data_IF_896706144332
#
_entry.id   IF_896706144332
#
_cell.length_a   1.000
_cell.length_b   1.000
_cell.length_c   1.000
_cell.angle_alpha   90.00
_cell.angle_beta   90.00
_cell.angle_gamma   90.00
#
_symmetry.space_group_name_H-M   'P 1'
#
loop_
_entity.id
_entity.type
_entity.pdbx_description
1 polymer ?
#
# COMPACT_ATOMS: atom_id res chain seq x y z
N UNK A 1 -19.12 -11.15 -8.63
CA UNK A 1 -19.51 -10.05 -7.48
C UNK A 1 -18.50 -10.58 -6.25
N UNK A 2 -18.04 -10.25 -5.65
CA UNK A 2 -17.09 -10.14 -4.47
C UNK A 2 -17.72 -9.60 -2.92
N UNK A 3 -18.18 -10.56 -1.90
CA UNK A 3 -18.71 -10.01 -0.87
C UNK A 3 -18.18 -9.56 0.24
N UNK A 4 -18.66 -8.60 0.97
CA UNK A 4 -17.46 -7.92 1.88
C UNK A 4 -18.03 -8.51 2.82
N UNK A 5 -16.69 -9.09 4.02
CA UNK A 5 -17.56 -9.79 5.04
C UNK A 5 -17.28 -9.11 6.09
N UNK A 6 -15.88 -8.44 6.18
CA UNK A 6 -15.84 -7.20 7.40
C UNK A 6 -15.12 -5.96 6.80
N UNK A 7 -15.68 -4.79 7.33
CA UNK A 7 -15.70 -3.38 7.02
C UNK A 7 -14.83 -2.56 8.55
N UNK A 8 -13.90 -2.62 8.42
CA UNK A 8 -13.66 -1.31 9.85
C UNK A 8 -12.48 -0.16 9.25
N UNK A 9 -12.87 1.16 9.97
CA UNK A 9 -12.74 2.47 10.08
C UNK A 9 -11.49 2.19 10.63
N UNK A 10 -10.24 2.18 10.45
CA UNK A 10 -9.02 2.77 10.77
C UNK A 10 -8.58 4.14 11.39
N UNK A 11 -8.85 4.99 10.15
CA UNK A 11 -8.40 5.93 10.51
C UNK A 11 -9.79 7.35 9.88
N UNK A 12 -9.66 8.09 10.10
CA UNK A 12 -10.79 9.09 9.31
C UNK A 12 -11.16 9.13 8.01
N UNK A 13 -9.55 8.62 7.36
CA UNK A 13 -10.00 8.55 5.91
C UNK A 13 -9.08 7.14 5.11
N UNK A 14 -8.95 6.05 6.45
CA UNK A 14 -8.19 5.18 5.93
C UNK A 14 -9.65 3.74 6.53
N UNK A 15 -9.56 3.11 5.66
CA UNK A 15 -10.52 1.49 5.96
C UNK A 15 -9.89 0.35 5.65
N UNK A 16 -10.24 -0.86 6.26
CA UNK A 16 -10.31 -2.17 5.85
C UNK A 16 -11.45 -2.80 5.09
N UNK A 17 -11.13 -3.44 4.19
CA UNK A 17 -12.33 -4.39 3.90
C UNK A 17 -11.78 -5.78 3.99
N UNK A 18 -11.93 -6.61 4.15
CA UNK A 18 -12.18 -8.29 4.44
C UNK A 18 -13.02 -8.82 3.26
N UNK A 19 -12.35 -9.40 2.24
CA UNK A 19 -13.34 -9.41 1.05
C UNK A 19 -13.38 -11.13 0.84
N UNK A 20 -14.50 -12.17 0.80
CA UNK A 20 -14.48 -13.24 -0.07
C UNK A 20 -13.90 -13.43 -1.40
N UNK A 21 -13.02 -13.96 -1.23
CA UNK A 21 -12.12 -14.07 -2.89
C UNK A 21 -11.17 -15.19 -2.91
N UNK A 22 -11.91 -16.53 -3.04
CA UNK A 22 -11.59 -17.74 -2.76
C UNK A 22 -10.12 -17.93 -3.44
N UNK A 23 -10.41 -17.58 -5.22
CA UNK A 23 -9.75 -18.16 -6.15
C UNK A 23 -8.36 -17.24 -5.48
N UNK A 24 -8.33 -15.88 -5.39
CA UNK A 24 -7.06 -14.77 -4.75
C UNK A 24 -6.64 -15.68 -3.89
N UNK A 25 -7.33 -15.59 -2.43
CA UNK A 25 -7.31 -16.26 -1.02
C UNK A 25 -6.21 -17.51 -0.93
N UNK A 26 -6.52 -18.41 -2.19
CA UNK A 26 -5.76 -19.31 -2.37
C UNK A 26 -4.21 -19.39 -2.78
N UNK A 27 -4.13 -18.36 -3.49
CA UNK A 27 -2.92 -18.75 -4.61
C UNK A 27 -2.09 -17.02 -4.43
N UNK A 28 -2.47 -16.24 -3.47
CA UNK A 28 -1.86 -14.99 -3.34
C UNK A 28 -0.52 -15.23 -2.31
N UNK A 29 0.57 -14.58 -2.83
CA UNK A 29 1.63 -14.24 -1.75
C UNK A 29 1.71 -12.69 -1.18
N UNK A 30 2.23 -12.72 -0.27
CA UNK A 30 3.08 -11.02 0.15
C UNK A 30 3.79 -10.77 -0.89
N UNK A 31 3.45 -9.19 -1.27
CA UNK A 31 4.00 -8.27 -1.96
C UNK A 31 3.21 -7.97 -3.58
N UNK A 32 2.09 -9.17 -3.42
CA UNK A 32 1.20 -9.22 -4.49
C UNK A 32 -0.16 -8.41 -4.40
N UNK A 33 -0.89 -8.05 -5.48
CA UNK A 33 -1.83 -6.90 -5.64
C UNK A 33 -3.28 -7.65 -6.16
N UNK A 34 -4.32 -6.91 -5.93
CA UNK A 34 -5.46 -7.27 -6.88
C UNK A 34 -5.99 -5.91 -7.39
N UNK A 35 -6.94 -5.62 -8.66
CA UNK A 35 -7.49 -4.89 -9.01
C UNK A 35 -8.72 -4.95 -9.04
N UNK A 36 -9.53 -4.03 -8.40
CA UNK A 36 -10.77 -3.72 -8.10
C UNK A 36 -11.84 -2.65 -8.45
N UNK A 37 -12.79 -3.41 -8.76
CA UNK A 37 -13.75 -2.52 -9.60
C UNK A 37 -15.20 -2.51 -9.09
N UNK A 38 -15.85 -1.05 -7.83
CA UNK A 38 -17.01 -1.58 -7.74
C UNK A 38 -18.12 -1.66 -8.03
N UNK A 39 -18.20 -0.83 -9.40
CA UNK A 39 -19.40 -1.24 -10.08
C UNK A 39 -19.44 -1.14 -11.50
N UNK A 40 -20.15 -1.21 -12.52
CA UNK A 40 -20.39 -1.07 -13.92
C UNK A 40 -19.31 -0.29 -14.58
N UNK A 41 -19.79 1.16 -13.79
CA UNK A 41 -19.53 2.91 -14.12
C UNK A 41 -18.19 2.48 -13.16
N UNK A 42 -17.92 2.07 -12.51
CA UNK A 42 -16.54 2.12 -11.92
C UNK A 42 -15.31 1.93 -12.29
N UNK A 43 -14.27 2.92 -11.72
CA UNK A 43 -12.87 2.68 -12.15
C UNK A 43 -12.19 1.56 -11.61
N UNK A 44 -11.13 0.80 -12.13
CA UNK A 44 -10.52 -0.18 -12.03
C UNK A 44 -9.03 0.08 -11.02
N UNK A 45 -8.77 -0.07 -9.78
CA UNK A 45 -7.81 0.99 -8.95
C UNK A 45 -7.20 -0.54 -8.36
N UNK A 46 -5.88 -0.56 -8.01
CA UNK A 46 -4.76 -1.41 -7.83
C UNK A 46 -5.00 -1.14 -6.82
N UNK A 47 -4.98 -2.67 -5.38
CA UNK A 47 -4.85 -2.17 -4.01
C UNK A 47 -3.77 -3.82 -3.37
N UNK A 48 -3.00 -2.80 -3.22
CA UNK A 48 -2.04 -3.97 -2.31
C UNK A 48 -2.69 -5.23 -1.17
N UNK A 49 -2.80 -6.40 -1.16
CA UNK A 49 -2.95 -7.48 -0.55
C UNK A 49 -2.31 -6.85 1.09
N UNK A 50 -2.88 -6.55 2.07
CA UNK A 50 -2.36 -5.96 3.12
C UNK A 50 -2.42 -7.78 3.95
N UNK A 51 -3.58 -8.95 3.72
CA UNK A 51 -3.64 -9.92 5.11
C UNK A 51 -4.43 -11.52 3.73
N UNK A 52 -4.28 -12.23 4.20
CA UNK A 52 -5.26 -13.67 3.62
C UNK A 52 -5.77 -14.02 4.00
N UNK A 53 -6.22 -14.94 4.27
CA UNK A 53 -7.28 -16.16 4.94
C UNK A 53 -7.27 -17.52 3.94
N UNK A 54 -6.40 -18.79 4.25
CA UNK A 54 -6.83 -19.54 2.90
C UNK A 54 -7.59 -20.83 3.58
N UNK A 55 -7.96 -20.37 4.73
CA UNK A 55 -9.41 -21.08 5.47
C UNK A 55 -10.80 -20.67 4.91
N UNK A 56 -10.66 -19.46 5.74
CA UNK A 56 -12.09 -18.87 5.20
C UNK A 56 -12.26 -18.23 3.66
N UNK A 57 -11.00 -18.65 3.30
CA UNK A 57 -10.60 -17.74 1.99
C UNK A 57 -11.38 -16.57 1.65
N UNK A 58 -10.53 -15.23 2.45
CA UNK A 58 -10.79 -14.19 2.37
C UNK A 58 -9.28 -13.71 1.91
N UNK A 59 -9.52 -11.86 1.33
CA UNK A 59 -8.76 -11.05 1.30
C UNK A 59 -8.55 -9.75 1.80
N UNK A 60 -7.65 -9.72 2.52
CA UNK A 60 -7.84 -7.95 2.90
C UNK A 60 -7.05 -7.22 2.60
N UNK A 61 -7.74 -5.81 2.28
CA UNK A 61 -7.83 -4.59 1.88
C UNK A 61 -7.28 -3.13 2.72
N UNK A 62 -6.72 -2.72 2.79
CA UNK A 62 -6.36 -0.95 3.41
C UNK A 62 -6.61 -0.51 1.63
N UNK A 63 -7.57 0.68 1.85
CA UNK A 63 -8.02 1.16 1.53
C UNK A 63 -7.89 2.79 2.11
N UNK A 64 -7.17 3.44 1.45
CA UNK A 64 -7.51 5.27 1.45
C UNK A 64 -7.85 6.09 0.83
N UNK A 65 -8.99 7.13 1.31
CA UNK A 65 -9.74 7.57 0.31
C UNK A 65 -8.99 8.89 0.21
N UNK A 66 -8.52 8.75 -1.18
CA UNK A 66 -8.04 9.83 -1.82
C UNK A 66 -8.31 10.26 -3.13
N UNK A 67 -9.49 9.45 -3.44
CA UNK A 67 -9.83 10.02 -4.72
C UNK A 67 -11.77 9.42 -5.09
N UNK A 68 -12.47 9.66 -5.75
CA UNK A 68 -14.14 9.55 -6.29
C UNK A 68 -13.94 8.25 -5.80
N UNK A 69 -13.43 7.13 -6.71
CA UNK A 69 -13.57 5.76 -6.35
C UNK A 69 -13.29 4.73 -4.53
N UNK A 70 -12.06 5.40 -4.44
CA UNK A 70 -11.91 5.38 -2.70
C UNK A 70 -13.01 5.21 -2.15
N UNK A 71 -13.46 7.00 -1.95
CA UNK A 71 -14.78 7.54 -1.53
C UNK A 71 -15.94 6.64 -1.35
N UNK A 72 -16.72 6.27 -2.75
CA UNK A 72 -17.23 5.32 -2.93
C UNK A 72 -17.13 4.19 -2.58
N UNK A 73 -15.69 3.40 -2.24
CA UNK A 73 -15.37 2.31 -1.43
C UNK A 73 -15.51 2.50 0.01
N UNK A 74 -15.13 3.27 0.27
CA UNK A 74 -15.38 4.02 1.75
C UNK A 74 -16.69 3.55 2.57
N UNK A 75 -18.01 4.26 1.28
CA UNK A 75 -19.21 4.25 1.80
C UNK A 75 -19.91 2.48 1.76
N UNK A 76 -19.22 1.34 1.08
CA UNK A 76 -19.39 -0.01 1.66
C UNK A 76 -19.50 -0.72 2.88
N UNK A 77 -20.61 -1.53 3.13
CA UNK A 77 -20.68 -1.77 3.98
C UNK A 77 -20.54 -3.61 4.34
N UNK A 78 -20.04 -4.17 4.83
CA UNK A 78 -19.82 -5.87 5.66
C UNK A 78 -21.34 -5.83 5.20
N UNK A 79 -21.84 -7.31 4.49
CA UNK A 79 -22.88 -7.87 3.33
C UNK A 79 -23.41 -7.09 1.92
N UNK A 80 -22.47 -5.93 1.74
CA UNK A 80 -22.34 -5.61 0.51
C UNK A 80 -21.72 -6.22 -0.60
N UNK A 81 -21.28 -6.10 -2.07
CA UNK A 81 -21.09 -6.69 -3.29
C UNK A 81 -19.59 -5.50 -3.79
N UNK A 82 -18.73 -5.93 -4.01
CA UNK A 82 -17.76 -5.86 -5.15
C UNK A 82 -17.59 -6.30 -6.33
N UNK A 83 -18.00 -5.38 -7.54
CA UNK A 83 -18.30 -5.95 -9.23
C UNK A 83 -16.72 -6.71 -9.32
N UNK A 84 -15.69 -6.78 -9.27
CA UNK A 84 -14.53 -7.23 -9.70
C UNK A 84 -13.61 -7.04 -9.04
N UNK A 85 -13.14 -8.21 -8.89
CA UNK A 85 -11.73 -8.71 -7.76
C UNK A 85 -10.63 -9.40 -8.40
N UNK A 86 -9.86 -9.10 -8.82
CA UNK A 86 -8.69 -9.33 -9.92
C UNK A 86 -7.86 -9.57 -9.65
N UNK A 87 -7.15 -10.70 -9.26
CA UNK A 87 -5.77 -11.48 -8.74
C UNK A 87 -5.56 -12.78 -8.67
N UNK A 88 -4.75 -13.01 -7.53
CA UNK A 88 -3.35 -12.23 -7.70
C UNK A 88 -2.41 -11.53 -8.66
N UNK A 89 -1.97 -10.57 -8.51
CA UNK A 89 -1.42 -9.76 -9.94
C UNK A 89 -0.14 -9.40 -9.43
N UNK A 90 0.69 -9.36 -10.19
CA UNK A 90 2.12 -8.87 -9.68
C UNK A 90 2.65 -10.02 -9.17
N UNK A 91 4.30 -9.56 -9.47
CA UNK A 91 5.41 -10.82 -8.54
C UNK A 91 5.10 -10.33 -7.30
N UNK A 92 5.05 -11.79 -6.73
CA UNK A 92 5.41 -12.06 -5.09
C UNK A 92 6.64 -11.49 -5.25
N UNK A 93 6.60 -11.10 -3.98
CA UNK A 93 7.92 -10.57 -2.95
C UNK A 93 8.88 -11.43 -3.12
N UNK A 94 10.36 -10.88 -3.52
CA UNK A 94 11.08 -11.98 -3.61
C UNK A 94 11.78 -12.36 -2.16
N UNK A 95 11.54 -11.78 -0.67
CA UNK A 95 11.67 -12.55 0.29
C UNK A 95 10.73 -14.23 0.09
N UNK A 96 9.76 -14.26 -0.77
CA UNK A 96 9.32 -15.25 -0.60
C UNK A 96 9.37 -16.68 -1.55
N UNK A 97 10.73 -15.66 -2.13
CA UNK A 97 11.35 -17.33 -3.09
C UNK A 97 12.86 -17.59 -2.41
N UNK A 98 13.39 -16.79 -1.15
CA UNK A 98 14.26 -17.08 -0.56
C UNK A 98 14.58 -18.09 0.29
N UNK A 99 15.39 -19.11 0.16
CA UNK A 99 15.11 -20.11 1.23
C UNK A 99 15.45 -19.42 2.65
N UNK A 100 15.12 -20.16 3.76
CA UNK A 100 15.02 -20.08 5.54
C UNK A 100 16.65 -19.66 5.38
N UNK A 101 17.79 -20.18 5.16
CA UNK A 101 18.75 -20.41 5.51
C UNK A 101 19.65 -18.55 4.62
N UNK A 102 19.03 -18.51 3.32
CA UNK A 102 19.32 -17.06 3.13
C UNK A 102 18.89 -15.84 3.99
N UNK A 103 17.75 -16.29 3.90
CA UNK A 103 16.76 -15.18 4.52
C UNK A 103 17.65 -14.81 6.66
N UNK A 104 17.70 -16.16 7.18
CA UNK A 104 18.62 -15.44 8.33
C UNK A 104 20.02 -15.01 8.42
N UNK A 105 20.36 -14.58 6.81
CA UNK A 105 21.86 -14.34 6.54
C UNK A 105 21.58 -12.44 6.44
N UNK A 106 20.67 -12.11 6.86
CA UNK A 106 20.14 -10.90 6.75
C UNK A 106 19.46 -10.52 7.69
N UNK A 107 20.19 -8.56 7.68
CA UNK A 107 19.39 -7.90 8.73
C UNK A 107 18.12 -7.09 7.89
N UNK A 108 17.11 -7.09 7.72
CA UNK A 108 16.00 -6.62 7.30
C UNK A 108 15.70 -5.46 8.01
N UNK A 109 14.82 -4.77 7.05
CA UNK A 109 14.49 -3.18 7.40
C UNK A 109 13.40 -3.30 6.99
N UNK A 110 12.23 -3.16 7.11
CA UNK A 110 11.14 -2.49 6.68
C UNK A 110 10.81 -0.76 6.96
N UNK A 111 10.71 -0.23 5.63
CA UNK A 111 10.53 1.11 5.47
C UNK A 111 8.83 1.84 5.19
N UNK A 112 7.87 2.06 5.92
CA UNK A 112 6.63 2.34 5.47
C UNK A 112 6.30 3.59 6.03
N UNK A 113 5.48 4.21 4.76
CA UNK A 113 4.75 5.15 4.97
C UNK A 113 2.89 5.63 4.65
N UNK A 114 2.62 5.96 5.87
CA UNK A 114 1.18 5.87 5.63
C UNK A 114 0.31 4.98 5.48
N UNK A 115 0.02 4.52 4.15
CA UNK A 115 -0.78 3.38 3.79
C UNK A 115 0.50 2.28 3.47
N UNK A 116 1.03 3.10 3.56
CA UNK A 116 2.31 1.75 2.81
C UNK A 116 2.58 0.48 4.29
N UNK A 117 2.04 1.03 5.32
CA UNK A 117 2.19 -0.06 6.10
C UNK A 117 1.37 -1.61 5.91
N UNK A 118 0.32 -1.29 5.29
CA UNK A 118 -0.69 -2.33 4.62
C UNK A 118 -0.16 -3.61 3.73
N UNK A 119 0.99 -2.70 3.13
CA UNK A 119 1.41 -4.26 1.78
C UNK A 119 2.75 -4.50 2.91
N UNK A 120 3.19 -3.73 3.84
CA UNK A 120 4.56 -4.10 4.57
C UNK A 120 4.25 -5.44 5.53
N UNK A 121 2.96 -5.29 5.90
CA UNK A 121 2.34 -6.51 7.51
C UNK A 121 2.30 -8.08 6.75
N UNK A 122 2.17 -8.17 5.32
CA UNK A 122 2.16 -9.51 4.97
C UNK A 122 3.54 -9.88 4.69
N UNK A 123 4.33 -9.57 4.06
CA UNK A 123 5.90 -9.63 4.00
C UNK A 123 6.39 -9.96 5.20
N UNK A 124 5.88 -9.58 6.91
CA UNK A 124 6.79 -8.92 7.84
C UNK A 124 6.32 -10.55 8.53
N UNK A 125 4.68 -10.87 8.16
CA UNK A 125 3.85 -11.90 8.66
C UNK A 125 4.66 -13.63 8.53
N UNK A 126 4.85 -12.85 6.90
CA UNK A 126 5.77 -14.14 6.22
C UNK A 126 6.92 -14.63 6.86
N UNK A 127 7.89 -13.71 7.42
CA UNK A 127 8.95 -13.68 7.63
C UNK A 127 9.24 -14.59 9.38
N UNK A 128 7.92 -13.81 9.99
CA UNK A 128 7.98 -14.23 11.60
C UNK A 128 7.40 -15.72 11.35
N UNK A 129 6.27 -15.98 10.13
CA UNK A 129 5.86 -17.84 10.33
C UNK A 129 6.75 -18.73 9.78
N UNK A 130 8.46 -17.71 9.50
CA UNK A 130 9.51 -18.77 8.93
C UNK A 130 10.48 -18.42 10.04
N UNK A 131 10.33 -17.61 11.42
CA UNK A 131 11.09 -17.50 12.67
C UNK A 131 11.84 -16.02 11.96
N UNK A 132 12.26 -15.38 11.24
CA UNK A 132 13.18 -14.50 10.68
C UNK A 132 12.43 -13.30 11.31
N UNK A 133 13.52 -12.38 11.79
CA UNK A 133 13.44 -11.08 12.51
C UNK A 133 13.66 -10.22 11.59
N UNK A 134 12.84 -9.12 11.40
CA UNK A 134 12.97 -8.16 10.50
C UNK A 134 12.48 -6.71 11.53
N UNK A 135 13.08 -5.47 11.49
CA UNK A 135 12.35 -4.61 11.92
C UNK A 135 12.00 -3.61 10.75
N UNK A 136 10.77 -2.69 11.77
CA UNK A 136 10.11 -1.65 11.05
C UNK A 136 9.82 -0.49 11.44
N UNK A 137 10.51 0.50 10.53
CA UNK A 137 10.18 2.24 10.63
C UNK A 137 8.90 2.45 10.01
N UNK A 138 8.22 3.34 10.64
CA UNK A 138 6.61 3.57 10.20
C UNK A 138 7.18 5.14 10.32
N UNK A 139 6.44 5.81 9.72
CA UNK A 139 5.97 6.96 8.68
C UNK A 139 4.48 7.55 8.89
N UNK A 140 4.53 9.15 9.64
CA UNK A 140 3.21 9.28 9.23
C UNK A 140 3.34 10.82 9.37
N UNK A 141 2.19 11.65 8.94
CA UNK A 141 2.23 13.30 9.31
C UNK A 141 1.89 13.53 11.22
N UNK A 142 0.83 12.38 11.33
CA UNK A 142 0.34 12.48 13.22
C UNK A 142 -0.16 11.54 13.46
N UNK A 143 0.12 11.27 14.50
CA UNK A 143 -0.57 9.70 15.36
C UNK A 143 -1.70 9.27 14.37
N UNK A 144 -3.05 10.42 14.01
CA UNK A 144 -3.91 9.70 14.11
C UNK A 144 -3.88 9.26 12.41
N UNK A 145 -2.83 9.17 11.73
CA UNK A 145 -2.33 8.56 10.42
C UNK A 145 -1.76 7.17 10.71
N UNK A 146 -1.56 6.85 11.75
CA UNK A 146 -0.70 5.26 12.23
C UNK A 146 -2.21 4.37 12.12
N UNK A 147 -1.51 3.54 11.44
CA UNK A 147 -2.85 2.20 11.30
C UNK A 147 -1.69 1.01 11.62
N UNK A 148 -2.03 -0.04 11.91
CA UNK A 148 -1.78 -1.43 11.80
C UNK A 148 -0.85 -0.95 13.32
N UNK A 149 -0.58 -1.09 13.56
CA UNK A 149 0.56 -0.45 15.05
C UNK A 149 0.43 -2.01 16.48
N UNK A 150 -0.56 -2.55 16.28
CA UNK A 150 -0.71 -3.63 17.37
C UNK A 150 -0.13 -4.81 16.51
N UNK A 151 -0.55 -4.91 15.04
CA UNK A 151 -0.28 -5.74 14.09
C UNK A 151 0.66 -5.93 13.83
N UNK A 152 1.62 -4.87 13.69
CA UNK A 152 3.31 -4.73 13.97
C UNK A 152 3.83 -5.27 14.89
N UNK A 153 3.33 -4.97 16.24
CA UNK A 153 3.89 -5.14 17.67
C UNK A 153 4.22 -6.84 17.33
N UNK A 154 3.17 -7.43 17.02
CA UNK A 154 2.91 -8.67 16.41
C UNK A 154 3.90 -9.54 15.72
N UNK A 155 4.02 -9.02 14.52
CA UNK A 155 4.84 -9.44 13.41
C UNK A 155 6.29 -9.09 13.39
N UNK A 156 6.85 -7.90 13.90
CA UNK A 156 8.38 -7.30 13.61
C UNK A 156 9.17 -7.72 14.76
N UNK A 157 10.33 -7.34 14.58
CA UNK A 157 11.19 -7.83 15.64
C UNK A 157 11.22 -6.07 16.57
N UNK A 158 11.41 -4.89 16.42
CA UNK A 158 11.54 -4.17 16.55
C UNK A 158 10.44 -3.07 15.74
N UNK A 159 9.31 -1.91 16.15
CA UNK A 159 8.57 -1.38 15.06
C UNK A 159 9.08 0.34 15.50
N UNK A 160 9.80 0.81 15.29
CA UNK A 160 10.15 2.60 15.60
C UNK A 160 8.97 3.01 14.87
N UNK A 161 8.08 4.26 15.43
CA UNK A 161 7.54 5.11 14.98
C UNK A 161 8.27 6.41 14.45
N UNK A 162 7.61 7.25 13.55
CA UNK A 162 8.30 8.50 13.02
C UNK A 162 6.88 9.53 12.99
N UNK A 163 6.90 10.42 13.71
CA UNK A 163 5.27 11.45 12.62
C UNK A 163 6.39 12.64 13.02
N UNK A 164 6.01 13.59 11.41
CA UNK A 164 6.63 14.90 11.31
C UNK A 164 5.97 16.07 12.50
N UNK A 165 4.82 15.75 13.06
CA UNK A 165 4.42 16.90 14.28
C UNK A 165 5.27 16.10 15.72
N UNK A 166 5.73 14.86 16.15
CA UNK A 166 6.04 14.43 16.74
C UNK A 166 5.46 14.18 17.59
N UNK A 167 3.91 13.46 17.55
CA UNK A 167 2.66 13.71 18.33
C UNK A 167 2.96 11.91 18.70
N UNK A 168 3.47 11.15 18.07
CA UNK A 168 4.07 10.07 18.45
C UNK A 168 5.74 9.66 18.27
N UNK A 169 6.49 8.67 18.97
CA UNK A 169 7.68 8.28 18.16
C UNK A 169 8.59 9.22 18.35
N UNK A 170 9.47 9.00 17.36
CA UNK A 170 10.35 10.35 17.13
C UNK A 170 9.70 11.34 16.29
N UNK A 171 10.37 12.61 16.51
CA UNK A 171 10.31 13.74 15.54
C UNK A 171 10.85 13.28 14.15
N UNK A 172 9.83 13.85 13.34
CA UNK A 172 11.17 13.71 11.92
C UNK A 172 10.91 13.03 10.60
N UNK A 173 11.45 12.45 9.75
CA UNK A 173 11.03 11.47 8.71
C UNK A 173 11.60 10.14 8.98
N UNK A 174 11.05 8.87 8.49
CA UNK A 174 11.85 7.75 8.45
C UNK A 174 13.06 7.88 8.02
N UNK A 175 13.43 8.38 7.27
CA UNK A 175 15.07 8.83 6.42
C UNK A 175 15.90 9.01 7.93
N UNK A 176 15.41 10.13 8.28
CA UNK A 176 16.22 10.60 9.47
C UNK A 176 15.81 9.00 11.09
N UNK A 177 15.54 8.78 10.99
CA UNK A 177 15.09 7.38 12.27
C UNK A 177 16.04 6.17 11.76
N UNK A 178 16.00 5.76 10.08
CA UNK A 178 16.87 5.13 9.77
C UNK A 178 18.62 5.05 9.81
N UNK A 179 18.96 6.69 9.41
CA UNK A 179 20.20 6.88 9.45
C UNK A 179 20.53 6.64 11.10
N UNK A 180 19.84 7.26 12.15
CA UNK A 180 20.18 7.47 13.38
C UNK A 180 20.29 5.80 13.85
N UNK A 181 19.56 4.81 13.86
CA UNK A 181 19.99 3.15 14.21
C UNK A 181 21.34 2.85 13.12
N UNK A 182 21.08 3.18 12.14
CA UNK A 182 22.42 2.92 11.01
C UNK A 182 23.93 3.53 12.20
N UNK A 183 23.94 4.69 12.44
CA UNK A 183 24.70 5.53 13.33
C UNK A 183 24.92 4.61 14.70
N UNK A 184 23.75 4.56 15.23
CA UNK A 184 23.76 3.77 17.00
C UNK A 184 24.19 2.15 16.53
N UNK A 185 24.75 1.38 15.68
CA UNK A 185 25.41 0.55 15.23
C UNK A 185 24.38 -0.52 14.83
N UNK A 186 23.40 -0.54 14.25
CA UNK A 186 22.36 -1.09 13.60
C UNK A 186 22.79 -1.19 12.23
N UNK A 187 22.86 -2.76 11.54
CA UNK A 187 23.58 -3.04 10.43
C UNK A 187 22.62 -3.47 10.00
N UNK A 188 22.16 -3.24 8.63
CA UNK A 188 21.13 -3.78 7.83
C UNK A 188 21.77 -3.71 6.09
N UNK A 189 21.05 -5.46 5.51
CA UNK A 189 21.87 -5.50 4.53
C UNK A 189 20.46 -5.44 3.36
N UNK A 190 19.24 -5.51 3.71
CA UNK A 190 17.96 -5.50 2.86
C UNK A 190 17.10 -4.05 3.92
N UNK A 191 16.93 -3.22 2.91
CA UNK A 191 15.85 -2.11 3.02
C UNK A 191 14.71 -2.81 2.12
N UNK A 192 13.34 -2.53 3.06
CA UNK A 192 12.20 -2.77 1.71
C UNK A 192 11.43 -1.55 1.81
N UNK A 193 11.37 -0.87 1.36
CA UNK A 193 10.52 0.98 1.53
C UNK A 193 9.64 0.78 0.54
N UNK A 194 8.10 0.96 1.23
CA UNK A 194 6.64 1.27 0.89
C UNK A 194 6.09 2.54 1.07
N UNK A 195 5.77 2.78 0.29
CA UNK A 195 4.87 4.21 0.70
C UNK A 195 4.88 5.69 -0.33
N UNK A 196 4.68 6.86 -0.33
CA UNK A 196 4.68 7.54 -0.97
C UNK A 196 6.04 7.55 -1.80
N UNK A 197 5.49 7.90 -3.42
CA UNK A 197 6.87 7.85 -3.76
C UNK A 197 8.38 8.87 -4.05
N UNK A 198 8.37 9.96 -3.23
CA UNK A 198 8.90 10.90 -2.73
C UNK A 198 9.44 10.14 -1.45
N UNK A 199 8.94 9.80 -0.59
CA UNK A 199 9.13 8.84 0.69
C UNK A 199 10.51 7.98 0.00
N UNK A 200 10.34 6.67 -0.68
CA UNK A 200 10.78 6.00 -1.34
C UNK A 200 12.12 6.35 -2.26
N UNK A 201 11.75 7.24 -2.87
CA UNK A 201 13.38 8.15 -3.70
C UNK A 201 14.42 8.71 -2.44
N UNK A 202 13.69 9.00 -1.51
CA UNK A 202 14.37 9.77 -0.20
C UNK A 202 15.51 8.58 0.59
N UNK A 203 14.49 7.64 0.63
CA UNK A 203 15.00 6.72 1.35
C UNK A 203 15.92 5.58 0.54
N UNK A 204 15.96 5.64 -0.65
CA UNK A 204 17.07 5.17 -2.06
C UNK A 204 17.94 5.72 -1.77
N UNK A 205 18.19 7.40 -1.63
CA UNK A 205 18.71 8.19 -1.70
C UNK A 205 19.83 7.70 -0.54
N UNK A 206 19.41 7.89 0.45
CA UNK A 206 20.23 7.07 1.89
C UNK A 206 20.97 6.03 2.03
N UNK A 207 20.56 4.79 1.36
CA UNK A 207 20.41 3.51 1.73
C UNK A 207 21.53 3.65 0.79
N UNK A 208 21.68 3.87 -0.43
CA UNK A 208 22.57 4.08 -1.60
C UNK A 208 24.21 4.64 -0.74
N UNK A 209 23.85 5.49 0.15
CA UNK A 209 24.91 5.93 0.63
C UNK A 209 25.51 5.34 1.73
N UNK A 210 24.84 4.52 2.40
CA UNK A 210 25.06 3.42 3.61
C UNK A 210 25.78 2.40 3.02
N UNK A 211 25.42 1.95 1.89
CA UNK A 211 25.45 0.26 1.03
C UNK A 211 24.20 -0.52 1.80
N UNK A 212 23.23 0.14 1.81
CA UNK A 212 21.87 -1.16 2.02
C UNK A 212 21.42 -1.09 0.60
N UNK A 213 21.10 -2.61 0.42
CA UNK A 213 20.47 -2.93 -0.72
C UNK A 213 19.29 -2.38 -0.80
N UNK A 214 18.23 -1.62 -1.83
CA UNK A 214 16.77 -1.52 -1.21
C UNK A 214 15.92 -1.79 -2.39
N UNK A 215 14.61 -2.55 -1.63
CA UNK A 215 13.97 -2.82 -2.85
C UNK A 215 12.20 -1.56 -2.61
N UNK A 216 12.05 -1.49 -3.65
CA UNK A 216 10.62 -0.55 -3.22
C UNK A 216 9.58 -0.99 -4.10
N UNK A 217 8.40 -1.06 -3.53
CA UNK A 217 7.41 -1.24 -3.45
C UNK A 217 6.74 0.14 -4.46
N UNK A 218 6.51 -0.23 -6.11
CA UNK A 218 6.37 0.93 -7.00
C UNK A 218 4.30 1.04 -7.15
N UNK A 219 3.81 2.28 -7.03
CA UNK A 219 2.26 2.16 -6.83
C UNK A 219 2.22 3.00 -8.28
N UNK A 220 2.54 3.23 -9.62
CA UNK A 220 2.11 4.01 -10.62
C UNK A 220 0.53 3.21 -10.72
N UNK A 221 -0.01 4.32 -12.19
CA UNK A 221 -1.28 4.16 -12.57
C UNK A 221 -1.54 2.74 -12.88
N UNK A 222 -2.22 2.36 -13.08
CA UNK A 222 -2.80 1.12 -13.54
C UNK A 222 -4.21 0.89 -13.66
N UNK A 223 -4.40 0.36 -15.17
CA UNK A 223 -5.77 -0.06 -15.28
C UNK A 223 -5.77 -1.56 -15.38
N UNK A 224 -5.36 -2.23 -16.52
CA UNK A 224 -5.67 -3.80 -16.63
C UNK A 224 -4.66 -4.64 -15.76
N UNK A 225 -3.55 -4.49 -15.31
CA UNK A 225 -3.17 -5.14 -14.38
C UNK A 225 -2.44 -6.30 -14.90
N UNK A 226 -2.55 -6.68 -16.41
CA UNK A 226 -1.87 -7.82 -17.06
C UNK A 226 -0.62 -7.31 -17.93
N UNK A 227 -0.27 -5.95 -17.83
CA UNK A 227 0.95 -5.92 -19.02
C UNK A 227 0.56 -5.33 -20.30
N UNK A 228 -1.06 -5.26 -20.58
CA UNK A 228 -1.37 -5.06 -21.81
C UNK A 228 -1.34 -3.70 -22.25
N UNK A 229 -2.23 -2.52 -21.62
CA UNK A 229 -2.33 -1.63 -21.21
C UNK A 229 -0.97 -0.15 -21.41
N UNK A 230 0.02 -0.72 -20.77
CA UNK A 230 0.93 -0.15 -20.35
C UNK A 230 1.37 0.98 -19.54
N UNK A 231 -0.21 1.27 -19.40
CA UNK A 231 -0.46 2.61 -17.90
C UNK A 231 0.76 2.90 -16.80
N UNK A 232 1.12 1.40 -16.19
CA UNK A 232 1.81 1.73 -15.51
C UNK A 232 3.53 1.32 -15.75
N UNK A 233 4.10 1.61 -16.80
CA UNK A 233 5.44 1.66 -16.89
C UNK A 233 6.43 2.41 -16.20
N UNK A 234 7.35 2.05 -15.86
CA UNK A 234 8.22 2.97 -15.88
C UNK A 234 9.48 2.69 -15.85
N UNK A 235 11.01 3.58 -15.48
CA UNK A 235 12.21 2.74 -16.21
C UNK A 235 13.40 2.46 -15.09
N UNK A 236 13.55 1.15 -14.43
CA UNK A 236 14.73 0.81 -13.78
C UNK A 236 16.04 0.23 -14.55
N UNK A 237 16.86 1.20 -14.23
CA UNK A 237 18.20 1.22 -15.01
C UNK A 237 18.01 1.51 -16.39
N UNK A 238 18.34 0.89 -17.53
CA UNK A 238 17.90 1.30 -18.74
C UNK A 238 16.91 0.52 -19.70
N UNK A 239 15.65 0.13 -18.81
CA UNK A 239 14.88 -0.98 -19.06
C UNK A 239 13.09 -0.31 -18.89
N UNK A 240 12.61 -0.33 -19.86
CA UNK A 240 10.91 -0.18 -19.52
C UNK A 240 10.70 -1.12 -18.48
N UNK A 241 10.19 -0.92 -17.72
CA UNK A 241 9.23 -2.19 -16.49
C UNK A 241 7.81 -1.63 -16.79
N UNK A 242 7.08 -2.87 -16.40
CA UNK A 242 5.40 -3.03 -16.15
C UNK A 242 5.38 -3.15 -14.69
N UNK A 243 5.07 -2.55 -13.83
CA UNK A 243 4.71 -2.36 -12.11
C UNK A 243 3.66 -3.91 -11.95
N UNK A 244 2.51 -3.72 -12.87
CA UNK A 244 1.86 -5.26 -12.88
C UNK A 244 2.02 -6.08 -13.02
N UNK A 245 3.72 -6.42 -14.19
CA UNK A 245 3.63 -8.16 -14.21
C UNK A 245 5.26 -8.24 -13.97
N UNK A 246 5.88 -7.23 -14.35
CA UNK A 246 7.77 -6.94 -13.91
C UNK A 246 7.63 -7.07 -11.81
N UNK A 247 7.07 -6.34 -11.56
CA UNK A 247 6.78 -6.08 -10.24
C UNK A 247 5.56 -6.20 -9.57
N UNK A 248 5.24 -5.44 -8.47
CA UNK A 248 5.44 -4.07 -8.19
C UNK A 248 6.35 -3.90 -7.29
N UNK A 249 7.23 -4.72 -6.92
CA UNK A 249 8.82 -4.48 -6.70
C UNK A 249 9.83 -4.66 -7.21
N UNK A 250 11.26 -3.47 -7.10
CA UNK A 250 11.96 -3.18 -7.94
C UNK A 250 13.27 -2.92 -6.73
N UNK A 251 14.81 -2.64 -7.58
CA UNK A 251 15.28 -2.35 -7.11
C UNK A 251 15.48 -0.90 -6.91
N UNK A 252 15.42 -0.20 -5.45
CA UNK A 252 15.05 0.78 -5.51
C UNK A 252 16.35 2.08 -5.92
N UNK A 253 17.55 1.83 -6.20
CA UNK A 253 18.81 2.17 -6.54
C UNK A 253 18.58 1.99 -8.00
N UNK A 254 17.54 1.57 -8.98
CA UNK A 254 17.80 1.83 -10.35
C UNK A 254 16.07 2.40 -10.88
N UNK A 255 15.39 2.66 -9.91
CA UNK A 255 14.02 3.14 -10.47
C UNK A 255 14.49 4.62 -10.63
N UNK A 256 13.87 5.28 -12.10
CA UNK A 256 13.54 6.21 -12.73
C UNK A 256 12.10 7.16 -11.69
N UNK A 257 12.75 7.58 -10.59
CA UNK A 257 11.27 8.15 -9.51
C UNK A 257 10.97 9.77 -9.83
N UNK A 258 12.12 10.38 -10.83
CA UNK A 258 11.16 11.75 -11.73
C UNK A 258 9.96 11.25 -12.52
N UNK A 259 10.68 10.21 -13.29
CA UNK A 259 9.73 9.88 -14.06
C UNK A 259 8.51 9.32 -14.13
N UNK A 260 8.05 8.54 -12.96
CA UNK A 260 7.31 8.00 -12.02
C UNK A 260 6.26 8.95 -11.64
N UNK A 261 7.05 9.96 -10.54
CA UNK A 261 6.26 11.01 -10.24
C UNK A 261 5.75 12.15 -10.70
N UNK A 262 6.05 12.60 -12.30
CA UNK A 262 5.49 13.39 -13.64
C UNK A 262 4.10 12.00 -14.21
N UNK A 263 4.75 10.98 -14.31
CA UNK A 263 3.66 10.10 -14.62
C UNK A 263 2.40 10.43 -13.87
N UNK A 264 2.27 10.16 -12.46
CA UNK A 264 1.55 10.40 -11.37
C UNK A 264 0.48 11.94 -11.57
N UNK A 265 1.09 12.89 -12.13
CA UNK A 265 0.99 13.88 -12.17
C UNK A 265 -0.18 14.19 -13.62
N UNK A 266 -0.54 13.02 -14.48
CA UNK A 266 -1.47 12.67 -16.14
C UNK A 266 -2.47 13.41 -15.56
N UNK A 267 -3.27 12.73 -14.73
CA UNK A 267 -4.68 12.82 -14.53
C UNK A 267 -5.00 13.55 -13.66
N UNK A 268 -4.23 14.49 -12.61
CA UNK A 268 -4.72 14.66 -11.24
C UNK A 268 -6.21 15.73 -11.38
N UNK A 269 -6.07 16.96 -12.66
CA UNK A 269 -6.73 17.58 -12.72
C UNK A 269 -8.35 17.04 -13.10
N UNK A 270 -8.27 15.65 -14.06
CA UNK A 270 -9.51 14.78 -14.06
C UNK A 270 -9.84 14.20 -12.90
N UNK A 271 -8.89 13.57 -11.94
CA UNK A 271 -9.24 12.94 -11.10
C UNK A 271 -9.63 14.03 -9.28
N UNK A 272 -9.14 15.28 -9.65
CA UNK A 272 -10.09 16.11 -8.63
C UNK A 272 -11.18 16.50 -8.58
N UNK A 273 -11.72 16.42 -10.17
CA UNK A 273 -13.22 17.23 -10.49
C UNK A 273 -13.55 16.13 -10.29
N UNK A 274 -13.79 14.94 -10.45
CA UNK A 274 -13.94 13.32 -9.96
C UNK A 274 -14.56 13.23 -8.77
N UNK A 275 -13.38 13.88 -7.71
CA UNK A 275 -13.45 13.67 -6.26
C UNK A 275 -14.55 14.52 -6.04
N UNK A 276 -14.28 16.06 -6.40
CA UNK A 276 -14.96 17.63 -5.94
C UNK A 276 -16.48 16.78 -6.40
N UNK A 277 -17.06 15.94 -7.18
CA UNK A 277 -18.40 15.62 -7.70
C UNK A 277 -18.95 14.95 -7.22
N UNK A 278 -18.03 13.82 -6.43
CA UNK A 278 -18.29 12.78 -5.45
C UNK A 278 -18.47 13.19 -4.15
N UNK A 279 -17.79 14.38 -4.02
CA UNK A 279 -18.31 14.93 -2.19
C UNK A 279 -19.22 15.81 -2.13
N UNK A 280 -19.89 16.54 -3.35
CA UNK A 280 -20.97 17.14 -3.72
C UNK A 280 -21.92 16.46 -3.64
N UNK A 281 -22.27 15.19 -3.86
CA UNK A 281 -23.50 14.43 -3.77
C UNK A 281 -23.47 13.83 -2.27
N UNK A 282 -22.90 14.08 -1.42
CA UNK A 282 -22.87 14.10 -0.14
C UNK A 282 -23.95 15.55 0.53
N UNK A 283 -23.53 16.42 -0.27
CA UNK A 283 -23.94 17.59 0.70
C UNK A 283 -25.84 17.70 0.32
N UNK A 284 -25.95 17.58 -0.88
CA UNK A 284 -27.29 17.58 -1.34
C UNK A 284 -28.25 16.23 -0.55
N UNK A 285 -27.70 15.72 -0.07
CA UNK A 285 -28.92 14.47 0.73
C UNK A 285 -29.17 15.13 2.24
N UNK A 286 -29.07 16.56 2.18
CA UNK A 286 -29.20 16.91 3.63
C UNK A 286 -30.23 18.24 3.35
N UNK A 287 -31.26 18.08 2.26
CA UNK A 287 -31.26 19.70 2.08
C UNK A 287 -32.72 19.47 1.74
N UNK A 288 -33.72 20.16 2.33
CA UNK A 288 -34.92 20.77 2.10
C UNK A 288 -36.38 19.83 1.93
N UNK A 289 -36.85 18.92 2.85
CA UNK A 289 -38.00 18.55 2.52
C UNK A 289 -39.19 19.83 3.05
N UNK A 290 -38.73 21.20 2.14
CA UNK A 290 -39.83 22.08 2.73
C UNK A 290 -39.98 22.60 1.22
N UNK A 291 -40.60 21.95 0.43
CA UNK A 291 -41.39 22.88 -0.77
C UNK A 291 -41.90 21.97 -1.50
N UNK A 292 -43.06 21.63 -0.71
CA UNK A 292 -44.59 21.23 -0.96
C UNK A 292 -45.07 22.33 -0.89
N UNK A 293 -45.39 23.33 -2.16
CA UNK A 293 -46.24 24.07 -2.16
C UNK A 293 -47.45 23.95 -3.56
N UNK A 294 -48.63 23.98 -2.87
CA UNK A 294 -49.40 23.60 -4.06
C UNK A 294 -49.34 24.68 -5.05
N UNK A 295 -49.75 24.41 -6.30
CA UNK A 295 -51.05 25.01 -7.09
C UNK A 295 -51.09 23.92 -8.40
#
# INVERSE_FOLDING_TARGET
>A
MYKIEEYKRLTENIFLMKIKAPRVATKCLAGQFVIVRIDEKGERIPLTICDFDRLNKTVTVVVQEIGATTLKMGKLREGQFILDFVGPLGTPSELTNKSIEELNKLNIVFVAGGVGVAPVYPQLNYLKEKGIKADVIVGAKSKNQLILQDELKVVAENVYITTDDGALGDKGLVTDKLEKLVNEGKHYDLCIAIGPVIMMKFVCLLTKRLGIRTIVSMNPIMVDGTGMCGACRLIVGDKVKFACVDGPEFDGHMVDFDGVMNRLKLYKTEEGRAYLKEQEKETHHGGCGLCGGED
#
